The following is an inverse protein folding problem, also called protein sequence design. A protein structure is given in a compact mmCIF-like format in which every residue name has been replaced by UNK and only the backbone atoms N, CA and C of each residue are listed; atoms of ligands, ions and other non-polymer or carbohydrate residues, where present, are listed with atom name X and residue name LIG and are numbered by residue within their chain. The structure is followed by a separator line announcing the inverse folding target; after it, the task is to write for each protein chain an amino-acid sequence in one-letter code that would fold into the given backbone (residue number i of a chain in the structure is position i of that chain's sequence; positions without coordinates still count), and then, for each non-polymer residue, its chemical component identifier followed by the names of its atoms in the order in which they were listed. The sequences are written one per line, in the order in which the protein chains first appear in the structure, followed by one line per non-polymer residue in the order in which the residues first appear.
data_IF_105531977868
#
_entry.id   IF_105531977868
#
_cell.length_a   1.000
_cell.length_b   1.000
_cell.length_c   1.000
_cell.angle_alpha   90.00
_cell.angle_beta   90.00
_cell.angle_gamma   90.00
#
_symmetry.space_group_name_H-M   'P 1'
#
loop_
_entity.id
_entity.type
_entity.pdbx_description
1 polymer ?
#
# COMPACT_ATOMS: atom_id res chain seq x y z
N UNK A 1 -4.53 -11.38 -10.04
CA UNK A 1 -4.83 -10.26 -9.95
C UNK A 1 -3.50 -9.81 -9.55
N UNK A 2 -2.54 -9.08 -9.66
CA UNK A 2 -1.36 -8.27 -8.97
C UNK A 2 -1.89 -7.61 -7.11
N UNK A 3 -0.78 -7.80 -6.67
CA UNK A 3 -0.96 -7.06 -5.11
C UNK A 3 -1.53 -6.16 -5.65
N UNK A 4 -0.66 -4.57 -6.70
CA UNK A 4 -0.78 -3.17 -6.88
C UNK A 4 -2.16 -3.02 -7.53
N UNK A 5 -2.86 -4.13 -8.07
CA UNK A 5 -4.27 -3.85 -8.38
C UNK A 5 -5.16 -4.40 -7.05
N UNK A 6 -5.09 -5.08 -6.32
CA UNK A 6 -5.45 -5.19 -5.22
C UNK A 6 -5.66 -4.11 -4.14
N UNK A 7 -4.57 -3.29 -4.28
CA UNK A 7 -3.96 -1.95 -3.21
C UNK A 7 -5.08 -0.86 -4.05
N UNK A 8 -4.80 -0.89 -5.27
CA UNK A 8 -5.53 0.33 -5.88
C UNK A 8 -7.24 -0.32 -5.56
N UNK A 9 -7.72 -0.75 -5.64
CA UNK A 9 -9.17 -1.34 -5.57
C UNK A 9 -9.76 -1.24 -3.95
N UNK A 10 -8.74 -1.35 -2.95
CA UNK A 10 -8.98 -1.53 -1.71
C UNK A 10 -8.82 0.03 -1.10
N UNK A 11 -8.01 1.36 -2.13
CA UNK A 11 -8.16 2.64 -1.79
C UNK A 11 -9.32 2.91 -2.94
N UNK A 12 -9.27 2.38 -3.47
CA UNK A 12 -11.01 3.48 -4.33
C UNK A 12 -11.99 3.41 -3.96
N UNK A 13 -12.28 2.00 -2.96
CA UNK A 13 -13.84 1.75 -1.96
C UNK A 13 -13.52 2.84 -0.75
N UNK A 14 -12.15 3.36 -0.25
CA UNK A 14 -12.34 3.68 0.87
C UNK A 14 -13.10 5.24 0.41
N UNK A 15 -13.62 6.29 2.10
CA UNK A 15 -13.78 7.92 2.01
C UNK A 15 -12.88 8.48 1.48
N UNK A 16 -13.48 9.67 0.35
CA UNK A 16 -12.96 10.22 0.23
C UNK A 16 -11.44 10.72 0.67
N UNK A 17 -11.37 11.08 1.94
CA UNK A 17 -10.38 11.87 2.83
C UNK A 17 -9.72 10.76 2.84
N UNK A 18 -10.02 9.32 3.16
CA UNK A 18 -9.05 8.38 3.06
C UNK A 18 -8.06 7.85 2.28
N UNK A 19 -8.77 8.36 1.28
CA UNK A 19 -7.95 7.59 0.20
C UNK A 19 -6.86 8.95 -0.64
N UNK A 20 -6.77 10.28 -0.39
CA UNK A 20 -6.20 11.16 -0.04
C UNK A 20 -4.44 10.78 0.37
N UNK A 21 -5.18 10.72 1.84
CA UNK A 21 -4.19 10.22 3.21
C UNK A 21 -4.08 8.67 2.60
N UNK A 22 -4.13 7.52 1.84
CA UNK A 22 -3.47 6.24 1.51
C UNK A 22 -2.57 6.31 0.33
N UNK A 23 -3.52 6.92 -0.54
CA UNK A 23 -2.13 7.70 -1.75
C UNK A 23 -0.96 8.12 -1.44
N UNK A 24 -1.73 9.08 -0.93
CA UNK A 24 -0.44 10.34 -0.15
C UNK A 24 0.91 9.10 0.44
N UNK A 25 0.27 8.10 1.41
CA UNK A 25 1.21 7.52 2.32
C UNK A 25 2.59 6.86 1.26
N UNK A 26 1.40 5.99 0.09
CA UNK A 26 1.98 4.99 -0.49
C UNK A 26 2.82 5.52 -1.31
N UNK A 27 2.65 6.84 -1.81
CA UNK A 27 3.73 7.74 -2.49
C UNK A 27 4.89 7.99 -1.78
N UNK A 28 4.78 8.40 -0.24
CA UNK A 28 6.08 8.52 0.77
C UNK A 28 6.59 7.48 1.07
N UNK A 29 6.04 5.88 0.95
CA UNK A 29 6.42 4.87 1.62
C UNK A 29 8.02 4.62 0.31
N UNK A 30 7.29 4.70 -1.25
CA UNK A 30 7.97 4.04 -1.98
C UNK A 30 9.10 5.18 -2.60
N UNK A 31 9.02 6.51 -2.05
CA UNK A 31 10.10 7.69 -2.05
C UNK A 31 11.29 7.90 -1.33
N UNK A 32 10.76 7.21 -0.45
CA UNK A 32 11.05 6.81 1.37
C UNK A 32 12.42 5.49 0.65
N UNK A 33 11.72 4.69 0.98
CA UNK A 33 12.37 3.18 0.47
C UNK A 33 12.27 2.51 -1.03
N UNK A 34 13.13 2.67 -1.54
CA UNK A 34 13.43 1.48 -2.86
C UNK A 34 12.94 0.73 -3.55
N UNK A 35 13.11 0.37 -2.48
CA UNK A 35 13.01 -1.56 -2.33
C UNK A 35 11.65 -1.75 -1.75
N UNK A 36 10.79 -1.04 -1.71
CA UNK A 36 9.44 -1.41 -1.40
C UNK A 36 8.44 -2.14 -2.36
N UNK A 37 7.96 -3.44 -1.58
CA UNK A 37 7.41 -4.60 -2.07
C UNK A 37 5.91 -4.12 -1.87
N UNK A 38 4.84 -4.52 -2.87
CA UNK A 38 3.55 -4.19 -2.49
C UNK A 38 2.97 -5.46 -2.22
N UNK A 39 1.97 -5.66 -1.12
CA UNK A 39 1.72 -7.46 -1.06
C UNK A 39 0.57 -6.89 -0.40
N UNK A 40 -0.39 -8.15 -1.22
CA UNK A 40 -2.17 -8.14 -0.53
C UNK A 40 -2.19 -9.21 0.12
N UNK A 41 -2.39 -9.22 1.42
CA UNK A 41 -2.68 -10.29 2.63
C UNK A 41 -3.19 -9.88 3.47
N UNK A 42 -4.43 -10.94 4.35
CA UNK A 42 -5.40 -10.75 5.04
C UNK A 42 -6.51 -9.57 4.81
N UNK A 43 -6.64 -9.72 3.79
CA UNK A 43 -7.34 -9.00 2.72
C UNK A 43 -6.77 -6.96 2.96
N UNK A 44 -5.68 -7.13 3.25
CA UNK A 44 -5.57 -5.55 3.24
C UNK A 44 -3.95 -5.65 2.22
N UNK A 45 -3.68 -4.06 2.68
CA UNK A 45 -2.54 -3.77 2.09
C UNK A 45 -1.16 -3.98 2.74
N UNK A 46 0.11 -4.47 2.12
CA UNK A 46 1.09 -4.60 3.03
C UNK A 46 2.50 -3.82 2.12
N UNK A 47 3.30 -3.64 2.92
CA UNK A 47 4.54 -3.22 2.25
C UNK A 47 5.37 -3.35 3.28
N UNK A 48 6.34 -4.18 2.09
CA UNK A 48 7.40 -4.84 2.79
C UNK A 48 9.17 -3.52 2.18
N UNK A 49 10.14 -4.02 3.27
CA UNK A 49 11.08 -4.28 2.85
C UNK A 49 12.04 -4.90 3.18
N UNK A 50 12.95 -5.18 2.04
CA UNK A 50 13.79 -6.33 2.15
C UNK A 50 14.07 -7.67 3.32
N UNK A 51 12.41 -8.05 2.69
CA UNK A 51 11.54 -9.33 3.41
C UNK A 51 11.68 -8.95 4.87
N UNK A 52 11.53 -7.62 5.53
CA UNK A 52 10.72 -7.44 6.32
C UNK A 52 9.44 -6.66 6.47
N UNK A 53 8.51 -6.72 7.27
CA UNK A 53 6.93 -6.26 7.15
C UNK A 53 7.62 -4.63 7.72
N UNK A 54 7.02 -3.84 6.83
CA UNK A 54 7.46 -2.22 7.14
C UNK A 54 6.19 -1.50 7.68
N UNK A 55 4.88 -1.79 6.57
CA UNK A 55 3.94 -1.08 7.51
C UNK A 55 2.77 -1.90 6.81
N UNK A 56 1.51 -2.24 7.27
CA UNK A 56 0.02 -2.62 6.93
C UNK A 56 -1.13 -1.66 7.03
N UNK A 57 -2.03 -1.56 6.17
CA UNK A 57 -3.44 -0.59 6.32
C UNK A 57 -4.63 -1.46 6.98
#
# INVERSE_FOLDING_TARGET
MLASEQINLYIAGQPEWQRKVLVRLRQLIHTTSGNVEETWRAQSPHFDVADQPMLSF
#
